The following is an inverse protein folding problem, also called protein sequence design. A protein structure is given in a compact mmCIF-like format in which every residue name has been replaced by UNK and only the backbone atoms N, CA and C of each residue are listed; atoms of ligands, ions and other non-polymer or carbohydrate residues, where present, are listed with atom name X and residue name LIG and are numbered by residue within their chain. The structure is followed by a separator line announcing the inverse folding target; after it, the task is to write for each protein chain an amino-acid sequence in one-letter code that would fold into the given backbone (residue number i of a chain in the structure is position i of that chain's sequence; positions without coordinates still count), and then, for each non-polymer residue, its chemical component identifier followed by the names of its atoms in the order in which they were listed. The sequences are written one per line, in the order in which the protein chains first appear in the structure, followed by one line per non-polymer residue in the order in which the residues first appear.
data_IF_621622290920
#
_entry.id   IF_621622290920
#
_cell.length_a   1.000
_cell.length_b   1.000
_cell.length_c   1.000
_cell.angle_alpha   90.00
_cell.angle_beta   90.00
_cell.angle_gamma   90.00
#
_symmetry.space_group_name_H-M   'P 1'
#
loop_
_entity.id
_entity.type
_entity.pdbx_description
1 polymer ?
#
# COMPACT_ATOMS: atom_id res chain seq x y z
N UNK A 1 -8.99 -8.65 -39.96
CA UNK A 1 -8.83 -9.62 -39.08
C UNK A 1 -9.77 -10.40 -38.24
N UNK A 2 -10.38 -9.32 -36.86
CA UNK A 2 -11.44 -10.23 -36.18
C UNK A 2 -12.13 -10.73 -36.73
N UNK A 3 -13.14 -9.71 -37.63
CA UNK A 3 -14.05 -10.03 -38.83
C UNK A 3 -13.88 -11.56 -39.69
N UNK A 4 -12.46 -11.81 -39.73
CA UNK A 4 -12.52 -13.17 -40.71
C UNK A 4 -12.64 -14.20 -39.67
N UNK A 5 -12.54 -14.11 -38.48
CA UNK A 5 -12.01 -15.32 -37.28
C UNK A 5 -13.56 -15.62 -36.97
N UNK A 6 -14.05 -14.18 -36.91
CA UNK A 6 -15.68 -14.20 -36.64
C UNK A 6 -16.54 -14.85 -37.33
N UNK A 7 -16.49 -15.07 -39.18
CA UNK A 7 -17.05 -14.94 -40.13
C UNK A 7 -16.88 -16.50 -39.96
N UNK A 8 -15.28 -16.97 -39.84
CA UNK A 8 -15.23 -18.75 -39.82
C UNK A 8 -15.72 -19.47 -38.43
N UNK A 9 -15.76 -18.93 -37.58
CA UNK A 9 -16.25 -19.06 -36.27
C UNK A 9 -17.85 -19.67 -36.61
N UNK A 10 -18.32 -18.81 -37.53
CA UNK A 10 -20.06 -18.75 -37.40
C UNK A 10 -20.81 -19.71 -38.71
N UNK A 11 -19.70 -20.23 -39.49
CA UNK A 11 -19.96 -21.04 -40.44
C UNK A 11 -20.60 -22.95 -39.76
N UNK A 12 -21.36 -22.90 -39.50
CA UNK A 12 -22.47 -24.30 -39.48
C UNK A 12 -21.81 -25.50 -38.40
N UNK A 13 -20.39 -24.68 -37.67
CA UNK A 13 -19.79 -25.68 -36.80
C UNK A 13 -18.36 -27.15 -37.36
N UNK A 14 -18.70 -26.44 -38.79
CA UNK A 14 -17.46 -27.50 -40.02
C UNK A 14 -15.90 -27.04 -39.43
N UNK A 15 -15.78 -26.21 -38.58
CA UNK A 15 -14.22 -25.76 -38.61
C UNK A 15 -14.23 -25.48 -37.31
N UNK A 16 -12.81 -26.11 -36.38
CA UNK A 16 -12.53 -25.59 -35.18
C UNK A 16 -11.60 -24.65 -35.39
N UNK A 17 -11.48 -23.44 -34.79
CA UNK A 17 -9.98 -22.69 -34.63
C UNK A 17 -9.40 -22.33 -33.15
N UNK A 18 -8.32 -22.74 -33.00
CA UNK A 18 -7.21 -22.85 -31.92
C UNK A 18 -6.93 -21.55 -32.33
N UNK A 19 -6.75 -20.67 -31.01
CA UNK A 19 -5.70 -19.26 -31.00
C UNK A 19 -5.06 -19.27 -29.61
N UNK A 20 -3.47 -19.11 -29.61
CA UNK A 20 -2.76 -18.49 -28.31
C UNK A 20 -2.87 -17.19 -28.74
N UNK A 21 -3.17 -16.31 -27.05
CA UNK A 21 -2.78 -15.01 -26.66
C UNK A 21 -2.20 -14.99 -25.82
N UNK A 22 -1.63 -13.59 -25.35
CA UNK A 22 -1.25 -13.46 -24.12
C UNK A 22 -2.39 -12.27 -23.27
N UNK A 23 -3.56 -12.16 -24.43
CA UNK A 23 -4.32 -11.01 -23.70
C UNK A 23 -5.71 -11.71 -23.98
N UNK A 24 -6.32 -11.74 -22.36
CA UNK A 24 -7.18 -12.32 -21.86
C UNK A 24 -8.81 -11.59 -22.48
N UNK A 25 -8.43 -10.47 -23.07
CA UNK A 25 -9.71 -9.06 -23.82
C UNK A 25 -9.91 -10.05 -25.08
N UNK A 26 -8.68 -10.43 -26.09
CA UNK A 26 -8.51 -11.21 -26.98
C UNK A 26 -9.54 -12.20 -26.86
N UNK A 27 -8.70 -13.35 -25.69
CA UNK A 27 -9.44 -14.75 -25.82
C UNK A 27 -11.35 -14.63 -25.41
N UNK A 28 -11.31 -13.44 -24.35
CA UNK A 28 -12.49 -13.59 -24.22
C UNK A 28 -13.66 -12.94 -25.22
N UNK A 29 -12.72 -12.24 -25.99
CA UNK A 29 -13.91 -11.45 -27.55
C UNK A 29 -13.86 -12.73 -28.70
N UNK A 30 -12.93 -13.34 -28.70
CA UNK A 30 -12.85 -14.27 -29.41
C UNK A 30 -13.74 -15.37 -29.30
N UNK A 31 -13.21 -16.28 -28.22
CA UNK A 31 -13.46 -17.59 -28.03
C UNK A 31 -14.55 -18.11 -27.39
N UNK A 32 -15.17 -19.17 -27.64
CA UNK A 32 -16.52 -19.84 -27.03
C UNK A 32 -15.79 -20.65 -25.65
N UNK A 33 -14.47 -21.24 -26.08
CA UNK A 33 -14.02 -21.58 -24.74
C UNK A 33 -12.63 -21.01 -24.60
N UNK A 34 -11.83 -21.14 -23.48
CA UNK A 34 -10.61 -20.26 -22.85
C UNK A 34 -10.08 -21.74 -22.33
N UNK A 35 -8.51 -21.48 -22.68
CA UNK A 35 -7.81 -22.70 -21.60
C UNK A 35 -6.65 -22.05 -21.26
N UNK A 36 -6.25 -22.25 -19.95
CA UNK A 36 -5.53 -21.26 -18.93
C UNK A 36 -4.14 -22.64 -19.19
N UNK A 37 -3.70 -21.94 -19.47
CA UNK A 37 -2.02 -22.54 -19.52
C UNK A 37 -0.96 -22.30 -18.68
N UNK A 38 -0.34 -22.72 -17.47
CA UNK A 38 1.06 -22.59 -16.62
C UNK A 38 1.77 -23.28 -16.43
N UNK A 39 3.15 -23.20 -16.31
CA UNK A 39 4.14 -23.93 -16.30
C UNK A 39 4.10 -25.42 -17.53
N UNK A 40 3.68 -24.99 -18.33
CA UNK A 40 3.60 -26.10 -19.25
C UNK A 40 2.21 -26.97 -19.10
N UNK A 41 1.33 -27.12 -18.13
CA UNK A 41 0.29 -27.59 -17.93
C UNK A 41 -1.10 -26.65 -18.04
N UNK A 42 -1.62 -27.39 -18.58
CA UNK A 42 -3.48 -26.62 -18.77
C UNK A 42 -3.98 -26.98 -17.45
N UNK A 43 -3.99 -25.88 -16.81
CA UNK A 43 -4.64 -25.36 -15.28
C UNK A 43 -6.33 -25.66 -15.25
N UNK A 44 -7.08 -24.99 -16.54
CA UNK A 44 -8.39 -25.62 -16.63
C UNK A 44 -8.66 -25.03 -17.95
N UNK A 45 -10.31 -25.31 -18.39
CA UNK A 45 -10.83 -25.19 -19.41
C UNK A 45 -12.47 -25.11 -19.58
N UNK A 46 -12.64 -24.33 -19.82
CA UNK A 46 -13.97 -23.54 -19.79
C UNK A 46 -14.73 -22.59 -21.07
N UNK A 47 -15.67 -22.14 -20.48
CA UNK A 47 -16.33 -20.59 -21.68
C UNK A 47 -15.65 -19.60 -20.28
N UNK A 48 -15.78 -18.41 -20.95
CA UNK A 48 -15.53 -17.24 -20.13
C UNK A 48 -16.32 -17.19 -18.71
N UNK A 49 -17.66 -17.45 -18.93
CA UNK A 49 -18.44 -17.50 -17.98
C UNK A 49 -18.48 -18.57 -16.57
N UNK A 50 -18.53 -19.63 -17.01
CA UNK A 50 -17.84 -20.67 -16.78
C UNK A 50 -16.31 -20.84 -15.55
N UNK A 51 -15.05 -20.13 -16.24
CA UNK A 51 -14.20 -19.60 -15.22
C UNK A 51 -13.82 -18.82 -14.30
N UNK A 52 -14.85 -17.95 -14.78
CA UNK A 52 -15.40 -16.56 -13.81
C UNK A 52 -16.26 -17.33 -12.66
N UNK A 53 -17.42 -18.31 -12.42
CA UNK A 53 -17.70 -18.80 -11.31
C UNK A 53 -17.39 -19.70 -10.72
N UNK A 54 -16.57 -20.59 -11.32
CA UNK A 54 -15.72 -21.64 -10.79
C UNK A 54 -14.29 -21.05 -9.85
N UNK A 55 -13.79 -19.58 -10.15
CA UNK A 55 -12.67 -19.85 -9.81
C UNK A 55 -11.83 -18.05 -9.55
N UNK A 56 -13.74 -17.50 -9.82
CA UNK A 56 -13.60 -16.36 -9.42
C UNK A 56 -14.68 -15.86 -8.45
N UNK A 57 -14.77 -16.44 -7.91
CA UNK A 57 -15.65 -16.26 -6.51
C UNK A 57 -15.00 -15.42 -5.19
N UNK A 58 -14.45 -13.67 -5.58
CA UNK A 58 -13.75 -12.94 -4.88
C UNK A 58 -14.05 -12.04 -5.55
N UNK A 59 -14.02 -10.72 -4.82
CA UNK A 59 -14.41 -9.82 -5.43
C UNK A 59 -12.65 -8.68 -5.07
N UNK A 60 -12.41 -7.77 -5.75
CA UNK A 60 -11.01 -6.83 -5.51
C UNK A 60 -11.41 -5.47 -5.30
N UNK A 61 -11.16 -5.02 -4.25
CA UNK A 61 -11.54 -3.67 -3.46
C UNK A 61 -9.99 -3.17 -3.98
N UNK A 62 -10.00 -1.79 -4.77
CA UNK A 62 -8.63 -1.36 -4.19
C UNK A 62 -9.21 0.24 -3.49
N UNK A 63 -8.22 0.43 -2.07
CA UNK A 63 -8.60 1.91 -1.73
C UNK A 63 -7.54 2.57 -1.85
N UNK A 64 -8.04 4.01 -1.91
CA UNK A 64 -7.23 4.82 -1.73
C UNK A 64 -7.22 6.07 -0.50
N UNK A 65 -6.60 6.28 0.05
CA UNK A 65 -6.67 7.23 1.48
C UNK A 65 -6.32 8.18 1.01
N UNK A 66 -6.81 9.51 1.51
CA UNK A 66 -6.76 10.82 1.69
C UNK A 66 -5.04 11.01 1.85
N UNK A 67 -4.89 12.09 1.30
CA UNK A 67 -3.00 12.44 1.26
C UNK A 67 -3.05 13.37 3.04
N UNK A 68 -1.84 13.11 3.47
CA UNK A 68 -1.60 13.87 4.95
C UNK A 68 -2.08 15.87 5.22
N UNK A 69 -2.60 15.82 5.89
CA UNK A 69 -2.84 17.30 5.60
C UNK A 69 -1.84 17.86 5.98
N UNK A 70 -1.56 19.08 5.51
CA UNK A 70 0.07 20.17 6.01
C UNK A 70 -0.27 20.49 7.76
N UNK A 71 -1.21 20.45 8.14
CA UNK A 71 -1.49 20.68 9.68
C UNK A 71 -1.52 20.03 10.51
N UNK A 72 -1.63 18.55 10.13
CA UNK A 72 -1.52 16.78 10.84
C UNK A 72 -0.14 16.83 10.74
N UNK A 73 1.00 17.29 10.05
CA UNK A 73 2.35 16.98 9.31
C UNK A 73 3.03 18.20 10.35
N UNK A 74 2.53 19.32 10.56
CA UNK A 74 3.14 20.59 11.13
C UNK A 74 3.17 20.00 12.42
N UNK A 75 1.55 19.56 12.97
CA UNK A 75 1.06 19.40 14.36
C UNK A 75 2.15 17.90 15.21
N UNK A 76 2.51 16.77 13.89
CA UNK A 76 3.23 16.16 14.26
C UNK A 76 4.59 15.95 14.83
N UNK A 77 5.24 16.77 13.81
CA UNK A 77 6.62 17.31 13.65
C UNK A 77 6.81 18.41 14.65
N UNK A 78 5.70 18.84 14.75
CA UNK A 78 6.35 20.15 16.41
C UNK A 78 6.06 18.97 17.67
N UNK A 79 5.27 17.83 17.83
CA UNK A 79 5.78 17.23 18.57
C UNK A 79 6.40 16.35 19.23
N UNK A 80 6.98 15.62 17.67
CA UNK A 80 8.47 14.92 17.99
C UNK A 80 9.71 16.22 18.56
N UNK A 81 9.84 17.08 17.44
CA UNK A 81 10.99 18.06 17.62
C UNK A 81 10.83 18.66 19.20
N UNK A 82 9.90 18.70 19.86
CA UNK A 82 9.75 19.21 21.30
C UNK A 82 9.96 17.95 22.07
N UNK A 83 10.01 16.80 21.72
CA UNK A 83 9.91 15.88 22.53
C UNK A 83 11.38 15.41 22.80
N UNK A 84 12.08 14.97 21.44
CA UNK A 84 13.57 14.25 21.19
C UNK A 84 14.39 15.54 21.36
N UNK A 85 14.08 16.85 21.97
CA UNK A 85 15.01 17.79 22.22
C UNK A 85 14.92 18.57 22.99
N UNK A 86 13.73 18.01 23.97
CA UNK A 86 13.30 18.66 25.32
C UNK A 86 14.51 17.00 26.57
N UNK A 87 15.04 16.70 26.10
CA UNK A 87 16.10 15.72 27.07
C UNK A 87 17.24 16.96 27.54
N UNK A 88 16.92 17.23 28.57
CA UNK A 88 17.94 18.07 29.46
C UNK A 88 19.31 17.99 28.70
N UNK A 89 19.93 18.82 28.25
CA UNK A 89 21.14 18.94 27.88
C UNK A 89 22.43 18.99 29.10
N UNK A 90 22.55 17.81 29.25
CA UNK A 90 23.91 16.85 29.88
C UNK A 90 24.73 16.71 29.31
N UNK A 91 25.13 17.27 28.04
CA UNK A 91 26.58 17.48 27.50
C UNK A 91 26.68 18.60 26.86
N UNK A 92 25.80 19.44 27.13
CA UNK A 92 26.39 21.33 27.22
C UNK A 92 27.24 21.94 27.70
N UNK A 93 27.39 21.01 29.11
CA UNK A 93 28.05 21.83 30.01
C UNK A 93 29.82 21.53 29.72
N UNK A 94 30.28 21.61 28.92
CA UNK A 94 31.87 21.54 28.68
C UNK A 94 32.32 22.23 27.82
N UNK A 95 31.46 22.71 26.37
CA UNK A 95 31.97 23.20 25.36
C UNK A 95 31.70 24.82 25.31
N UNK A 96 30.66 25.38 26.40
CA UNK A 96 30.00 27.02 26.46
C UNK A 96 30.81 27.10 27.63
N UNK A 97 31.69 26.70 28.55
CA UNK A 97 32.96 27.30 29.48
C UNK A 97 34.01 27.59 28.40
N UNK A 98 34.36 26.95 27.34
CA UNK A 98 35.40 27.96 26.22
C UNK A 98 34.91 28.48 25.55
N UNK A 99 34.09 28.82 24.63
CA UNK A 99 33.06 30.19 24.37
C UNK A 99 33.46 31.67 24.98
N UNK A 100 32.81 31.54 26.26
CA UNK A 100 33.37 32.60 26.50
C UNK A 100 34.56 33.11 26.99
N UNK A 101 35.80 32.36 26.60
CA UNK A 101 37.52 33.26 26.45
C UNK A 101 37.70 33.88 25.10
N UNK A 102 36.55 33.81 24.02
CA UNK A 102 37.20 34.07 22.74
C UNK A 102 36.23 35.17 22.27
N UNK A 103 36.64 36.22 22.95
CA UNK A 103 35.53 37.58 22.24
C UNK A 103 34.81 37.72 21.00
N UNK A 104 33.90 37.16 21.14
CA UNK A 104 32.92 37.45 19.64
C UNK A 104 31.34 37.85 19.86
N UNK A 105 31.02 39.25 19.31
CA UNK A 105 29.89 39.60 19.51
C UNK A 105 29.26 38.45 18.80
N UNK A 106 27.83 38.02 19.35
CA UNK A 106 26.81 37.71 19.01
C UNK A 106 25.91 36.72 19.63
N UNK A 107 24.59 37.51 20.21
CA UNK A 107 23.62 36.82 21.06
C UNK A 107 23.12 35.89 20.39
N UNK A 108 23.46 34.19 20.23
CA UNK A 108 22.73 32.98 19.55
C UNK A 108 21.71 32.80 20.15
N UNK A 109 20.68 33.75 20.15
CA UNK A 109 18.93 33.43 20.75
C UNK A 109 18.90 32.07 19.54
N UNK A 110 18.77 31.10 20.79
CA UNK A 110 18.60 29.20 20.11
C UNK A 110 18.10 29.79 19.28
N UNK A 111 18.38 29.22 18.20
CA UNK A 111 17.53 29.09 16.94
C UNK A 111 16.90 27.98 16.91
N UNK A 112 15.77 28.12 16.66
CA UNK A 112 15.06 26.73 16.23
C UNK A 112 14.54 26.16 15.13
N UNK A 113 16.07 25.17 14.90
CA UNK A 113 16.06 24.62 13.47
C UNK A 113 14.85 24.34 13.63
N UNK A 114 14.56 24.44 11.47
CA UNK A 114 13.53 23.81 10.73
C UNK A 114 13.06 22.55 10.64
N UNK A 115 11.86 22.05 11.17
CA UNK A 115 11.41 21.08 10.90
C UNK A 115 12.24 20.16 9.99
N UNK A 116 12.76 20.97 8.32
CA UNK A 116 13.47 20.39 7.53
C UNK A 116 15.08 19.92 7.48
N UNK A 117 15.60 20.32 8.57
CA UNK A 117 16.93 20.62 9.01
C UNK A 117 17.10 19.55 10.23
N UNK A 118 16.25 18.89 11.03
CA UNK A 118 16.05 17.51 11.91
C UNK A 118 16.24 16.01 10.87
N UNK A 119 17.01 16.18 11.41
CA UNK A 119 17.35 14.41 10.46
C UNK A 119 17.00 13.20 11.68
N UNK A 120 16.69 12.37 12.32
CA UNK A 120 15.78 11.22 13.07
C UNK A 120 17.03 10.16 12.48
N UNK A 121 18.40 9.84 13.65
CA UNK A 121 18.83 8.54 13.21
C UNK A 121 17.80 7.20 13.76
N UNK A 122 18.67 6.07 13.25
CA UNK A 122 18.18 4.89 13.69
C UNK A 122 17.81 4.84 15.42
N UNK A 123 18.28 5.39 16.29
CA UNK A 123 18.10 5.65 17.59
C UNK A 123 16.76 6.14 17.90
N UNK A 124 17.11 7.58 17.79
CA UNK A 124 15.57 8.60 17.42
C UNK A 124 14.38 7.96 17.18
N UNK A 125 14.47 7.38 15.83
CA UNK A 125 13.55 6.99 15.28
C UNK A 125 12.67 5.49 16.54
N UNK A 126 13.60 4.51 17.19
CA UNK A 126 13.05 3.36 17.99
C UNK A 126 12.42 4.29 18.94
N UNK A 127 12.56 5.23 19.71
CA UNK A 127 12.29 6.19 20.77
C UNK A 127 10.65 6.73 20.61
N UNK A 128 11.12 7.51 19.34
CA UNK A 128 9.65 7.82 18.26
C UNK A 128 8.61 7.12 18.44
N UNK A 129 9.19 5.95 17.72
CA UNK A 129 7.99 4.61 17.93
C UNK A 129 7.58 4.15 18.90
N UNK A 130 8.59 4.56 20.32
CA UNK A 130 7.68 3.80 21.29
C UNK A 130 7.07 4.79 21.74
N UNK A 131 7.23 6.18 21.89
CA UNK A 131 6.47 7.03 22.17
C UNK A 131 5.13 7.17 21.48
N UNK A 132 4.88 6.75 20.12
CA UNK A 132 3.55 7.04 19.35
C UNK A 132 3.31 5.57 19.39
N UNK A 133 3.44 4.92 20.41
CA UNK A 133 3.16 3.48 20.64
C UNK A 133 2.86 2.18 19.76
N UNK A 134 3.86 2.28 18.75
CA UNK A 134 4.20 1.33 17.52
C UNK A 134 5.68 1.16 17.58
N UNK A 135 6.20 0.94 18.06
CA UNK A 135 7.64 0.41 17.94
C UNK A 135 8.38 -0.61 17.20
N UNK A 136 7.15 -1.33 16.92
CA UNK A 136 7.36 -2.80 15.95
C UNK A 136 7.44 -2.04 14.48
N UNK A 137 6.56 -1.00 14.12
CA UNK A 137 6.17 -0.47 13.04
C UNK A 137 7.49 -0.05 12.69
N UNK A 138 8.71 1.03 13.79
CA UNK A 138 10.01 1.23 13.20
C UNK A 138 10.64 0.01 12.49
N UNK A 139 10.58 -1.09 13.96
CA UNK A 139 11.36 -2.45 13.87
C UNK A 139 11.60 -3.10 12.39
N UNK A 140 9.93 -2.85 12.20
CA UNK A 140 10.05 -3.18 10.52
C UNK A 140 10.55 -2.61 9.52
N UNK A 141 10.70 -1.21 9.73
CA UNK A 141 11.27 0.48 8.84
C UNK A 141 12.60 -0.35 8.95
N UNK A 142 13.49 -1.00 9.59
CA UNK A 142 15.20 -0.89 10.04
C UNK A 142 15.27 -2.10 9.67
N UNK A 143 14.83 -3.33 9.60
CA UNK A 143 14.94 -4.49 9.61
C UNK A 143 14.77 -4.96 8.03
N UNK A 144 14.18 -4.40 7.18
CA UNK A 144 14.14 -4.74 6.01
C UNK A 144 13.38 -6.36 5.58
N UNK A 145 12.73 -6.35 6.74
CA UNK A 145 11.79 -7.89 6.63
C UNK A 145 10.54 -7.64 5.67
N UNK A 146 10.97 -9.00 4.84
CA UNK A 146 9.81 -9.21 4.06
C UNK A 146 8.33 -8.94 4.24
N UNK A 147 8.06 -7.94 4.75
CA UNK A 147 6.48 -7.86 4.81
C UNK A 147 5.82 -7.54 3.35
N UNK A 148 4.32 -7.50 3.40
CA UNK A 148 3.54 -7.42 1.88
C UNK A 148 3.81 -5.71 2.24
N UNK A 149 4.09 -5.24 2.45
CA UNK A 149 4.11 -3.70 2.87
C UNK A 149 4.98 -3.01 2.44
N UNK A 150 5.83 -3.43 1.82
CA UNK A 150 7.14 -3.04 1.12
C UNK A 150 7.24 -1.24 0.57
N UNK A 151 6.28 -1.38 -0.13
CA UNK A 151 5.95 -0.33 -1.41
C UNK A 151 6.33 1.19 -0.35
N UNK A 152 5.63 1.01 0.99
CA UNK A 152 5.50 2.33 1.95
C UNK A 152 6.96 2.68 2.28
N UNK A 153 7.84 1.50 2.82
CA UNK A 153 8.94 1.71 3.87
C UNK A 153 10.19 1.82 3.04
N UNK A 154 10.00 0.81 2.19
CA UNK A 154 11.27 0.53 1.75
C UNK A 154 12.41 2.13 0.90
N UNK A 155 11.77 2.24 0.49
CA UNK A 155 12.52 3.73 0.35
C UNK A 155 13.11 4.88 1.20
N UNK A 156 12.46 4.52 2.37
CA UNK A 156 12.69 5.34 3.91
C UNK A 156 13.91 4.48 4.32
N UNK A 157 13.76 2.90 4.66
CA UNK A 157 14.20 2.25 5.07
C UNK A 157 15.67 2.22 4.27
N UNK A 158 16.00 2.58 3.05
CA UNK A 158 17.13 2.48 1.77
C UNK A 158 17.74 4.03 1.92
N UNK A 159 17.01 4.82 2.44
CA UNK A 159 17.66 6.34 2.67
C UNK A 159 18.00 6.54 4.49
N UNK A 160 17.54 5.51 5.29
CA UNK A 160 18.03 5.60 6.46
C UNK A 160 19.32 4.45 6.59
N UNK A 161 19.38 3.65 5.52
CA UNK A 161 20.64 3.14 5.64
C UNK A 161 21.96 4.25 5.25
N UNK A 162 21.50 4.90 3.98
CA UNK A 162 22.35 5.22 3.01
C UNK A 162 22.88 6.41 3.79
N UNK A 163 21.76 7.24 4.61
CA UNK A 163 22.09 8.54 4.84
C UNK A 163 22.42 8.99 6.43
N UNK A 164 22.22 7.55 7.11
CA UNK A 164 22.29 7.41 8.50
C UNK A 164 21.01 7.84 8.94
N UNK A 165 19.87 8.59 8.38
CA UNK A 165 18.74 9.35 8.98
C UNK A 165 18.05 9.41 8.43
N UNK A 166 16.58 9.94 8.92
CA UNK A 166 15.69 10.26 8.38
C UNK A 166 15.18 12.13 8.05
N UNK A 167 14.74 12.75 7.02
CA UNK A 167 14.35 14.01 7.99
C UNK A 167 12.93 13.89 8.50
N UNK A 168 12.90 14.59 9.71
CA UNK A 168 11.38 14.48 10.38
C UNK A 168 10.61 14.94 9.63
N UNK A 169 10.06 16.35 8.63
CA UNK A 169 8.64 15.96 7.80
C UNK A 169 8.69 14.30 6.81
N UNK A 170 9.87 13.89 6.48
CA UNK A 170 9.25 12.57 5.35
C UNK A 170 8.71 11.49 6.35
N UNK A 171 9.42 11.35 7.82
CA UNK A 171 9.72 10.81 8.57
C UNK A 171 7.79 10.87 9.34
N UNK A 172 7.42 11.71 9.36
CA UNK A 172 6.28 12.27 9.95
C UNK A 172 4.94 12.16 9.08
N UNK A 173 5.30 12.53 7.78
CA UNK A 173 4.44 12.22 6.64
C UNK A 173 3.85 10.55 6.34
N UNK A 174 5.32 9.40 6.22
CA UNK A 174 5.28 8.15 6.22
C UNK A 174 4.17 7.93 7.52
N UNK A 175 4.41 8.24 9.07
CA UNK A 175 4.10 7.66 10.25
C UNK A 175 2.33 8.13 9.98
N UNK A 176 1.81 9.39 9.61
CA UNK A 176 0.25 9.47 9.40
C UNK A 176 0.05 8.63 8.15
N UNK A 177 0.72 8.46 7.29
CA UNK A 177 0.28 7.98 5.93
C UNK A 177 -0.43 6.32 6.84
N UNK A 178 0.88 5.61 7.71
CA UNK A 178 0.43 4.20 7.59
C UNK A 178 0.09 3.89 9.13
N UNK A 179 -0.64 5.28 9.89
CA UNK A 179 -1.70 5.07 10.59
C UNK A 179 -3.07 4.93 9.67
N UNK A 180 -3.36 6.10 9.16
CA UNK A 180 -4.47 6.30 7.99
C UNK A 180 -4.62 4.47 7.39
N UNK A 181 -3.25 4.07 6.84
CA UNK A 181 -3.57 2.52 6.58
C UNK A 181 -4.05 1.32 7.40
N UNK A 182 -3.19 1.31 8.95
CA UNK A 182 -3.77 1.24 9.49
C UNK A 182 -5.32 1.02 10.36
N UNK A 183 -5.64 1.60 10.05
CA UNK A 183 -7.45 2.22 10.24
C UNK A 183 -7.90 1.26 9.32
N UNK A 184 -7.82 1.53 8.32
CA UNK A 184 -8.76 1.00 6.91
C UNK A 184 -8.43 -0.16 6.81
N UNK A 185 -7.20 -0.89 6.90
CA UNK A 185 -7.03 -2.51 7.36
C UNK A 185 -7.76 -3.31 7.84
N UNK A 186 -7.73 -2.69 9.74
CA UNK A 186 -8.60 -3.03 10.42
C UNK A 186 -10.03 -3.18 10.27
N UNK A 187 -10.52 -1.80 9.65
CA UNK A 187 -11.94 -1.89 9.19
C UNK A 187 -12.20 -2.48 8.11
N UNK A 188 -11.48 -2.99 7.31
CA UNK A 188 -11.81 -3.93 5.98
C UNK A 188 -11.66 -5.33 6.80
N UNK A 189 -11.05 -5.55 7.30
CA UNK A 189 -10.64 -6.96 7.84
C UNK A 189 -12.03 -7.58 9.06
N UNK A 190 -12.45 -6.50 9.80
CA UNK A 190 -13.21 -6.69 10.76
C UNK A 190 -14.69 -6.37 9.81
N UNK A 191 -14.92 -5.91 8.87
CA UNK A 191 -16.16 -6.04 8.08
C UNK A 191 -16.46 -6.95 7.38
N UNK A 192 -15.60 -7.45 6.84
CA UNK A 192 -15.52 -8.50 5.61
C UNK A 192 -14.55 -9.81 6.04
N UNK A 193 -15.05 -10.77 6.90
CA UNK A 193 -14.40 -11.80 7.26
C UNK A 193 -14.26 -12.74 5.91
N UNK A 194 -12.83 -13.17 6.38
CA UNK A 194 -12.39 -13.98 5.15
C UNK A 194 -11.65 -12.81 4.05
N UNK A 195 -11.54 -11.33 4.43
CA UNK A 195 -10.93 -10.77 3.22
C UNK A 195 -8.99 -10.68 3.69
N UNK A 196 -8.55 -10.91 2.65
CA UNK A 196 -7.09 -10.77 2.37
C UNK A 196 -6.33 -9.85 1.82
N UNK A 197 -5.46 -9.26 2.87
CA UNK A 197 -4.47 -8.12 1.90
C UNK A 197 -3.92 -8.38 0.78
N UNK A 198 -3.79 -7.98 -0.32
CA UNK A 198 -2.79 -8.70 -1.37
C UNK A 198 -1.90 -8.07 -2.12
N UNK A 199 -1.75 -6.51 -1.94
CA UNK A 199 -0.65 -5.80 -1.32
C UNK A 199 -0.94 -4.45 -1.77
N UNK A 200 -0.04 -3.42 -2.04
CA UNK A 200 0.01 -2.23 -2.47
C UNK A 200 0.42 -1.83 -4.17
N UNK A 201 -0.19 -0.86 -4.73
CA UNK A 201 0.13 -0.31 -6.05
C UNK A 201 0.18 1.09 -6.05
N UNK A 202 1.25 1.61 -5.54
CA UNK A 202 1.66 3.22 -5.36
C UNK A 202 1.05 3.23 -3.28
N UNK A 203 0.31 4.26 -3.78
CA UNK A 203 -0.96 5.02 -3.15
C UNK A 203 -2.23 4.30 -2.14
N UNK A 204 -2.32 3.14 -3.50
CA UNK A 204 -3.64 2.56 -3.03
C UNK A 204 -3.53 0.95 -2.69
N UNK A 205 -4.24 0.53 -1.68
CA UNK A 205 -4.34 -0.72 -1.20
C UNK A 205 -5.01 -1.59 -1.84
N UNK A 206 -4.90 -2.90 -2.10
CA UNK A 206 -5.58 -3.69 -2.91
C UNK A 206 -6.32 -4.99 -1.84
N UNK A 207 -7.42 -5.08 -1.77
CA UNK A 207 -7.75 -6.40 -0.69
C UNK A 207 -8.62 -7.30 -1.44
N UNK A 208 -8.67 -8.56 -1.56
CA UNK A 208 -9.54 -9.65 -1.97
C UNK A 208 -10.68 -10.04 -0.87
N UNK A 209 -11.75 -9.23 -1.65
CA UNK A 209 -12.98 -9.73 -0.30
C UNK A 209 -13.88 -11.22 -1.36
N UNK A 210 -14.04 -12.07 0.09
CA UNK A 210 -14.58 -13.04 -0.24
C UNK A 210 -16.11 -12.95 -0.70
N UNK A 211 -16.67 -13.25 -1.92
CA UNK A 211 -18.15 -13.41 -2.92
C UNK A 211 -18.85 -14.53 -2.13
N UNK A 212 -19.68 -14.10 -0.99
CA UNK A 212 -20.59 -15.06 -0.29
C UNK A 212 -22.22 -14.76 -0.92
N UNK A 213 -23.02 -15.71 -0.64
CA UNK A 213 -24.27 -15.51 -1.09
C UNK A 213 -24.91 -14.30 -0.08
N UNK A 214 -24.81 -13.28 -0.31
CA UNK A 214 -25.32 -12.19 0.84
C UNK A 214 -24.09 -11.03 0.34
N UNK A 215 -23.02 -10.88 -0.34
CA UNK A 215 -22.17 -9.78 -0.14
C UNK A 215 -22.09 -9.29 -1.88
N UNK A 216 -23.06 -8.41 -1.87
CA UNK A 216 -23.33 -7.97 -3.33
C UNK A 216 -22.22 -6.82 -3.88
N UNK A 217 -21.53 -6.24 -4.97
CA UNK A 217 -21.31 -5.51 -5.00
C UNK A 217 -21.50 -4.01 -4.42
N UNK A 218 -23.06 -3.97 -4.61
CA UNK A 218 -23.46 -3.29 -3.75
C UNK A 218 -23.69 -2.88 -2.58
N UNK A 219 -23.51 -3.76 -1.95
CA UNK A 219 -23.41 -3.81 -0.43
C UNK A 219 -22.12 -3.31 0.48
N UNK A 220 -21.12 -3.78 -0.32
CA UNK A 220 -19.57 -3.44 0.10
C UNK A 220 -19.48 -1.46 -0.39
N UNK A 221 -20.00 -1.22 -1.51
CA UNK A 221 -19.86 -0.01 -2.00
C UNK A 221 -20.67 0.82 -0.83
N UNK A 222 -22.28 -0.07 -0.32
CA UNK A 222 -22.86 1.03 0.51
C UNK A 222 -21.99 1.19 1.71
N UNK A 223 -21.66 -0.06 2.57
CA UNK A 223 -20.70 -0.21 3.95
C UNK A 223 -19.74 0.93 3.71
N UNK A 224 -18.11 1.14 2.34
CA UNK A 224 -17.37 1.99 2.12
C UNK A 224 -18.09 3.19 2.39
N UNK A 225 -18.97 4.04 1.15
CA UNK A 225 -19.44 5.62 1.75
C UNK A 225 -19.91 5.65 2.40
N UNK A 226 -20.80 5.07 3.35
CA UNK A 226 -20.62 5.23 4.66
C UNK A 226 -19.71 5.68 5.73
N UNK A 227 -18.79 5.09 5.65
CA UNK A 227 -17.28 5.66 6.22
C UNK A 227 -16.39 6.41 6.21
N UNK A 228 -16.64 6.40 4.43
CA UNK A 228 -15.65 7.18 3.69
C UNK A 228 -14.64 8.33 4.51
N UNK A 229 -15.58 9.10 4.72
CA UNK A 229 -14.89 10.40 5.48
C UNK A 229 -14.39 10.12 6.80
N UNK A 230 -15.04 8.86 7.81
CA UNK A 230 -14.32 9.08 8.82
C UNK A 230 -13.06 8.18 8.86
N UNK A 231 -13.06 7.45 7.70
CA UNK A 231 -12.12 6.36 7.40
C UNK A 231 -10.74 7.44 6.59
N UNK A 232 -11.37 8.10 6.43
CA UNK A 232 -9.99 8.93 5.50
C UNK A 232 -9.80 8.53 4.30
N UNK A 233 -11.11 7.96 3.36
CA UNK A 233 -11.21 7.49 1.94
C UNK A 233 -11.12 8.59 0.96
N UNK A 234 -10.32 8.71 -0.02
CA UNK A 234 -10.20 9.33 -1.04
C UNK A 234 -10.66 8.75 -1.81
N UNK A 235 -10.43 7.45 -2.43
CA UNK A 235 -10.84 6.99 -3.77
C UNK A 235 -10.84 5.78 -3.57
N UNK A 236 -11.72 4.91 -3.96
CA UNK A 236 -12.28 3.25 -3.85
C UNK A 236 -12.65 2.85 -5.46
N UNK A 237 -12.21 1.63 -5.70
CA UNK A 237 -13.09 1.01 -6.44
C UNK A 237 -13.18 -0.73 -6.11
N UNK A 238 -14.45 -0.82 -6.76
CA UNK A 238 -14.99 -2.75 -7.01
C UNK A 238 -14.86 -2.77 -7.77
N UNK A 239 -14.42 -4.47 -8.01
CA UNK A 239 -14.97 -5.22 -9.47
C UNK A 239 -14.72 -6.31 -8.99
N UNK A 240 -15.84 -7.17 -9.98
CA UNK A 240 -15.55 -8.48 -9.75
C UNK A 240 -14.20 -9.04 -10.69
N UNK A 241 -14.05 -10.79 -10.01
CA UNK A 241 -12.59 -10.89 -10.26
C UNK A 241 -12.77 -11.37 -12.14
N UNK A 242 -11.76 -10.64 -12.58
CA UNK A 242 -11.53 -10.91 -14.24
C UNK A 242 -10.58 -12.25 -14.52
N UNK A 243 -11.09 -12.65 -15.70
CA UNK A 243 -9.88 -13.72 -16.33
C UNK A 243 -8.37 -13.73 -16.35
N UNK A 244 -8.02 -12.50 -16.48
CA UNK A 244 -6.66 -12.24 -16.31
C UNK A 244 -6.26 -12.31 -14.46
N UNK A 245 -7.20 -11.91 -13.33
CA UNK A 245 -6.60 -12.14 -12.60
C UNK A 245 -7.14 -13.60 -11.69
N UNK A 246 -7.38 -14.24 -12.23
CA UNK A 246 -7.42 -15.76 -12.72
C UNK A 246 -6.41 -16.57 -13.34
N UNK A 247 -6.18 -15.92 -14.29
CA UNK A 247 -4.87 -16.69 -14.83
C UNK A 247 -3.72 -16.39 -13.99
N UNK A 248 -3.52 -14.60 -13.82
CA UNK A 248 -2.34 -14.36 -12.65
C UNK A 248 -2.10 -15.23 -11.26
N UNK A 249 -3.43 -15.51 -11.20
CA UNK A 249 -3.95 -16.32 -9.67
C UNK A 249 -3.04 -17.73 -9.57
N UNK A 250 -3.23 -18.41 -10.83
CA UNK A 250 -2.94 -19.28 -11.46
C UNK A 250 -1.30 -19.64 -11.31
N UNK A 251 -0.70 -18.40 -11.99
CA UNK A 251 0.61 -18.05 -11.99
C UNK A 251 1.24 -18.04 -11.00
N UNK A 252 0.91 -17.24 -9.85
CA UNK A 252 1.22 -17.26 -9.06
C UNK A 252 1.49 -18.47 -8.10
N UNK A 253 0.28 -19.36 -7.94
CA UNK A 253 0.68 -20.45 -7.17
C UNK A 253 1.14 -21.93 -8.17
N UNK A 254 1.86 -21.60 -9.39
CA UNK A 254 2.44 -22.56 -9.96
C UNK A 254 3.75 -23.06 -9.32
#
# INVERSE_FOLDING_TARGET
MWEVISRLSTRQGKTAVILTTHSMNEAQALCTRIGIMVGGQLRCIGSPQHLKTRFGNFLELEVKPTEVSSVDLEDLCQIIQERVFDIPSQRRSLLDDLEVCIGGIDSISSENATAAEISLSQEMLLIVGRWLGNEERIKTLISSSSSPDRIFGEQLSEQLVRDGGIQLPIFSEWWLAKEKFAVIDSFILSSFPGSTFQGCNGLSVKYQLPFSEGLSVADVFGFLEQNRNRLGIAEYSISQSTLETIFNHFAANS
#
